data_IF_829618471846
#
_entry.id   IF_829618471846
#
_cell.length_a   1.000
_cell.length_b   1.000
_cell.length_c   1.000
_cell.angle_alpha   90.00
_cell.angle_beta   90.00
_cell.angle_gamma   90.00
#
_symmetry.space_group_name_H-M   'P 1'
#
loop_
_entity.id
_entity.type
_entity.pdbx_description
1 polymer ?
#
# COMPACT_ATOMS: atom_id res chain seq x y z
N UNK A 1 8.78 -13.56 15.68
CA UNK A 1 8.51 -12.94 14.19
C UNK A 1 9.29 -11.52 14.39
N UNK A 2 9.43 -10.99 13.12
CA UNK A 2 9.78 -9.74 12.92
C UNK A 2 9.07 -8.76 11.91
N UNK A 3 8.32 -7.54 12.20
CA UNK A 3 7.37 -7.04 10.91
C UNK A 3 8.67 -5.22 10.42
N UNK A 4 8.54 -5.84 9.48
CA UNK A 4 9.34 -3.96 9.07
C UNK A 4 8.51 -3.47 8.10
N UNK A 5 8.69 -2.29 8.31
CA UNK A 5 7.91 -1.22 7.25
C UNK A 5 9.06 -0.41 6.69
N UNK A 6 8.49 -0.17 5.54
CA UNK A 6 9.28 1.17 4.83
C UNK A 6 8.35 1.93 4.25
N UNK A 7 8.89 3.32 5.23
CA UNK A 7 7.77 4.01 4.53
C UNK A 7 8.80 5.66 3.99
N UNK A 8 8.26 6.41 3.93
CA UNK A 8 9.14 7.74 3.04
C UNK A 8 7.83 8.24 1.94
N UNK A 9 8.68 9.41 1.46
CA UNK A 9 7.86 10.03 0.31
C UNK A 9 7.75 9.90 -0.48
N UNK A 10 7.13 10.09 -1.67
CA UNK A 10 7.26 10.34 -3.20
C UNK A 10 8.15 10.31 -3.82
N UNK A 11 8.92 9.20 -4.50
CA UNK A 11 10.22 9.24 -5.38
C UNK A 11 11.35 8.81 -4.21
N UNK A 12 11.32 8.62 -2.98
CA UNK A 12 12.17 8.49 -1.91
C UNK A 12 12.69 7.13 -1.99
N UNK A 13 12.31 6.08 -3.08
CA UNK A 13 13.43 4.84 -3.62
C UNK A 13 12.57 3.28 -2.62
N UNK A 14 11.51 3.51 -2.19
CA UNK A 14 11.14 2.82 -1.17
C UNK A 14 10.86 1.04 -1.99
N UNK A 15 10.63 1.02 -3.38
CA UNK A 15 10.28 0.18 -4.09
C UNK A 15 11.83 -0.56 -4.09
N UNK A 16 12.76 0.36 -4.45
CA UNK A 16 14.55 -0.30 -4.85
C UNK A 16 14.97 -0.51 -3.40
N UNK A 17 14.49 -0.40 -2.57
CA UNK A 17 14.77 -0.76 -0.86
C UNK A 17 14.07 -2.12 -0.28
N UNK A 18 12.93 -2.34 -1.03
CA UNK A 18 12.15 -3.22 -0.68
C UNK A 18 12.87 -4.46 -1.43
N UNK A 19 13.11 -4.18 -2.53
CA UNK A 19 13.39 -4.73 -3.95
C UNK A 19 15.40 -5.71 -3.40
N UNK A 20 15.99 -4.54 -2.78
CA UNK A 20 17.25 -5.03 -1.98
C UNK A 20 17.03 -5.67 -0.83
N UNK A 21 15.68 -5.90 0.14
CA UNK A 21 15.88 -6.42 0.95
C UNK A 21 15.65 -7.65 1.12
N UNK A 22 14.69 -8.07 0.04
CA UNK A 22 13.82 -9.18 -0.55
C UNK A 22 14.93 -10.26 -0.90
N UNK A 23 15.94 -9.85 -1.91
CA UNK A 23 17.29 -10.07 -2.84
C UNK A 23 17.79 -10.76 -1.47
N UNK A 24 18.38 -10.04 -0.40
CA UNK A 24 19.16 -10.26 0.80
C UNK A 24 18.46 -11.47 1.57
N UNK A 25 17.34 -11.07 1.67
CA UNK A 25 16.57 -12.56 2.33
C UNK A 25 16.46 -13.88 1.62
N UNK A 26 16.51 -13.99 0.19
CA UNK A 26 16.20 -14.80 -0.68
C UNK A 26 18.25 -15.51 -0.72
N UNK A 27 18.56 -14.24 -0.72
CA UNK A 27 20.33 -14.65 -0.72
C UNK A 27 21.00 -15.61 0.82
N UNK A 28 20.19 -15.48 1.83
CA UNK A 28 20.47 -15.99 2.89
C UNK A 28 19.76 -16.83 3.24
N UNK A 29 18.57 -17.16 2.17
CA UNK A 29 17.99 -18.36 2.45
C UNK A 29 17.04 -18.13 3.80
N UNK A 30 16.38 -16.61 4.25
CA UNK A 30 15.83 -16.48 5.00
C UNK A 30 14.32 -16.38 4.83
N UNK A 31 13.28 -17.21 5.25
CA UNK A 31 11.97 -17.03 5.08
C UNK A 31 11.26 -15.57 5.16
N UNK A 32 10.03 -15.46 4.11
CA UNK A 32 9.56 -14.18 4.79
C UNK A 32 8.66 -13.72 3.75
N UNK A 33 7.64 -13.14 4.68
CA UNK A 33 6.11 -12.64 3.66
C UNK A 33 6.33 -11.28 3.06
N UNK A 34 6.10 -11.08 2.17
CA UNK A 34 5.63 -9.60 1.59
C UNK A 34 4.25 -8.75 1.34
N UNK A 35 4.07 -8.10 1.98
CA UNK A 35 3.03 -7.39 1.22
C UNK A 35 3.19 -5.81 1.27
N UNK A 36 2.15 -5.56 0.36
CA UNK A 36 2.40 -3.86 -0.04
C UNK A 36 1.15 -3.28 -0.38
N UNK A 37 0.87 -2.12 -0.31
CA UNK A 37 -0.62 -1.25 0.02
C UNK A 37 0.11 -0.14 -0.42
N UNK A 38 -0.92 0.68 -1.26
CA UNK A 38 -2.51 0.03 -1.42
C UNK A 38 -2.59 -1.37 -2.37
N UNK A 39 -3.96 -2.03 -1.52
CA UNK A 39 -4.41 -3.71 -2.21
C UNK A 39 -5.36 -3.03 -2.95
N UNK A 40 -5.12 -2.47 -4.02
CA UNK A 40 -6.25 -2.12 -4.93
C UNK A 40 -7.20 -3.36 -5.27
N UNK A 41 -6.27 -4.28 -5.71
CA UNK A 41 -6.88 -6.13 -5.74
C UNK A 41 -7.66 -6.27 -4.76
N UNK A 42 -7.70 -5.68 -3.34
CA UNK A 42 -8.73 -5.99 -2.59
C UNK A 42 -10.29 -6.06 -2.56
N UNK A 43 -11.23 -6.82 -2.90
CA UNK A 43 -12.56 -7.10 -3.38
C UNK A 43 -13.17 -5.70 -3.43
N UNK A 44 -12.97 -4.67 -2.34
CA UNK A 44 -14.17 -3.71 -1.70
C UNK A 44 -13.87 -2.54 -1.58
N UNK A 45 -12.30 -2.37 -0.71
CA UNK A 45 -12.09 -1.10 -0.50
C UNK A 45 -11.23 -0.43 -1.65
N UNK A 46 -10.50 -1.67 -2.43
CA UNK A 46 -9.50 -0.98 -3.19
C UNK A 46 -10.01 -0.06 -4.26
N UNK A 47 -10.94 -0.97 -4.68
CA UNK A 47 -11.71 0.01 -5.99
C UNK A 47 -12.21 0.93 -5.12
N UNK A 48 -13.19 0.84 -4.27
CA UNK A 48 -13.58 2.33 -3.58
C UNK A 48 -12.54 3.04 -3.16
N UNK A 49 -11.39 2.83 -2.67
CA UNK A 49 -10.62 4.14 -2.42
C UNK A 49 -10.34 4.83 -3.95
N UNK A 50 -10.29 3.76 -4.69
CA UNK A 50 -9.66 4.33 -5.90
C UNK A 50 -10.58 4.97 -7.00
N UNK A 51 -11.69 5.01 -6.77
CA UNK A 51 -12.98 5.70 -7.25
C UNK A 51 -12.83 6.65 -6.81
N UNK A 52 -12.87 6.64 -5.22
CA UNK A 52 -12.86 8.06 -4.27
C UNK A 52 -11.82 9.16 -4.96
N UNK A 53 -10.32 8.58 -4.81
CA UNK A 53 -9.78 9.37 -5.29
C UNK A 53 -9.57 9.55 -6.86
N UNK A 54 -10.47 9.36 -7.42
CA UNK A 54 -10.93 9.70 -9.05
C UNK A 54 -11.97 10.58 -8.92
N UNK A 55 -12.82 11.06 -8.23
CA UNK A 55 -13.44 11.85 -7.60
C UNK A 55 -14.88 11.41 -7.85
N UNK A 56 -15.02 10.40 -7.98
CA UNK A 56 -16.38 9.74 -8.84
C UNK A 56 -17.29 9.56 -7.52
N UNK A 57 -17.00 9.80 -6.23
CA UNK A 57 -18.64 9.95 -5.15
C UNK A 57 -18.54 11.31 -4.86
N UNK A 58 -18.06 12.68 -5.92
CA UNK A 58 -18.40 14.16 -5.64
C UNK A 58 -17.27 14.67 -5.01
N UNK A 59 -17.38 15.73 -4.13
CA UNK A 59 -16.27 16.53 -3.68
C UNK A 59 -16.04 16.15 -2.22
N UNK A 60 -14.60 16.54 -2.11
CA UNK A 60 -14.66 16.18 -1.11
C UNK A 60 -15.33 15.87 0.49
N UNK A 61 -15.84 17.57 0.35
CA UNK A 61 -17.18 18.20 1.27
C UNK A 61 -18.28 17.45 1.50
N UNK A 62 -18.31 16.62 0.17
CA UNK A 62 -19.99 15.51 0.05
C UNK A 62 -20.36 14.41 0.34
N UNK A 63 -18.78 14.07 0.79
CA UNK A 63 -18.66 12.53 0.88
C UNK A 63 -18.23 12.39 2.20
N UNK A 64 -19.18 11.30 2.70
CA UNK A 64 -19.31 11.01 4.17
C UNK A 64 -17.95 10.35 4.88
N UNK A 65 -17.05 10.95 5.67
CA UNK A 65 -16.01 10.48 6.01
C UNK A 65 -15.63 8.73 6.61
N UNK A 66 -16.50 8.67 6.54
CA UNK A 66 -16.33 7.03 7.58
C UNK A 66 -17.15 5.95 6.42
N UNK A 67 -17.57 6.39 5.14
CA UNK A 67 -17.17 5.83 4.22
C UNK A 67 -15.92 5.35 3.12
N UNK A 68 -15.32 6.13 3.36
CA UNK A 68 -13.76 6.35 2.41
C UNK A 68 -12.42 6.58 3.37
N UNK A 69 -12.91 6.53 4.96
CA UNK A 69 -11.45 6.06 5.75
C UNK A 69 -11.38 4.59 5.71
N UNK A 70 -10.45 4.11 5.75
CA UNK A 70 -10.40 2.74 5.90
C UNK A 70 -8.79 2.58 6.91
#
# INVERSE_FOLDING_TARGET
>A
MKLIVIEGIDGSGKSTQVNLLKKYFSDNNLKYKFVHFPRTDSPIYGDLISRFLRGEFGQLDQVDPYLVSV
#
